data_IF_749642665292
#
_entry.id   IF_749642665292
#
_cell.length_a   1.000
_cell.length_b   1.000
_cell.length_c   1.000
_cell.angle_alpha   90.00
_cell.angle_beta   90.00
_cell.angle_gamma   90.00
#
_symmetry.space_group_name_H-M   'P 1'
#
loop_
_entity.id
_entity.type
_entity.pdbx_description
1 polymer ?
#
# COMPACT_ATOMS: atom_id res chain seq x y z
N UNK A 1 -16.13 11.88 -52.95
CA UNK A 1 -15.28 11.24 -51.86
C UNK A 1 -15.44 12.34 -50.51
N UNK A 2 -16.28 12.06 -49.76
CA UNK A 2 -16.23 12.55 -48.15
C UNK A 2 -16.90 11.79 -47.21
N UNK A 3 -15.72 10.44 -46.53
CA UNK A 3 -15.47 10.02 -45.23
C UNK A 3 -16.05 10.62 -43.82
N UNK A 4 -17.06 9.95 -44.11
CA UNK A 4 -18.05 10.92 -43.08
C UNK A 4 -17.70 10.51 -41.55
N UNK A 5 -16.64 10.21 -41.11
CA UNK A 5 -15.83 9.51 -39.73
C UNK A 5 -16.75 10.41 -38.90
N UNK A 6 -17.97 9.83 -37.84
CA UNK A 6 -18.43 9.99 -36.40
C UNK A 6 -17.57 9.56 -35.48
N UNK A 7 -16.58 10.39 -34.74
CA UNK A 7 -16.13 9.87 -33.17
C UNK A 7 -16.97 10.42 -32.89
N UNK A 8 -17.57 9.26 -31.92
CA UNK A 8 -18.14 9.14 -30.66
C UNK A 8 -17.07 9.31 -29.62
N UNK A 9 -16.74 10.27 -29.44
CA UNK A 9 -16.28 10.90 -28.14
C UNK A 9 -17.64 10.46 -27.03
N UNK A 10 -17.10 9.70 -26.24
CA UNK A 10 -17.74 9.00 -24.78
C UNK A 10 -17.00 9.94 -24.25
N UNK A 11 -17.75 11.08 -24.01
CA UNK A 11 -17.28 11.68 -22.54
C UNK A 11 -17.49 11.15 -22.00
N UNK A 12 -16.67 10.22 -20.84
CA UNK A 12 -16.98 9.59 -19.45
C UNK A 12 -16.84 10.58 -18.11
N UNK A 13 -18.16 11.62 -18.18
CA UNK A 13 -18.31 12.22 -17.20
C UNK A 13 -19.13 11.44 -15.90
N UNK A 14 -17.83 10.70 -15.71
CA UNK A 14 -18.68 10.02 -14.15
C UNK A 14 -18.65 11.11 -13.38
N UNK A 15 -19.70 11.97 -12.98
CA UNK A 15 -19.65 12.59 -11.76
C UNK A 15 -19.95 11.29 -10.92
N UNK A 16 -18.77 11.30 -10.12
CA UNK A 16 -19.35 10.61 -8.54
C UNK A 16 -19.52 11.35 -8.19
N UNK A 17 -21.05 12.09 -7.56
CA UNK A 17 -20.97 12.77 -6.32
C UNK A 17 -20.79 11.66 -5.31
N UNK A 18 -19.59 11.84 -4.49
CA UNK A 18 -19.22 11.11 -3.70
C UNK A 18 -20.11 11.06 -2.59
N UNK A 19 -20.77 10.61 -1.78
CA UNK A 19 -21.72 10.71 -0.80
C UNK A 19 -20.94 10.39 0.53
N UNK A 20 -20.27 11.95 1.15
CA UNK A 20 -19.29 12.71 2.36
C UNK A 20 -18.33 11.59 2.25
N UNK A 21 -17.10 11.33 1.79
CA UNK A 21 -15.73 10.72 1.80
C UNK A 21 -15.81 11.24 3.28
N UNK A 22 -15.47 10.10 3.92
CA UNK A 22 -15.04 10.07 5.37
C UNK A 22 -13.63 10.24 5.44
N UNK A 23 -13.09 11.21 6.35
CA UNK A 23 -11.68 11.91 6.56
C UNK A 23 -10.80 10.39 6.78
N UNK A 24 -9.58 9.80 6.33
CA UNK A 24 -8.82 9.13 6.02
C UNK A 24 -8.33 8.56 7.52
N UNK A 25 -8.45 9.45 8.88
CA UNK A 25 -8.01 9.56 9.65
C UNK A 25 -9.44 8.68 10.81
N UNK A 26 -10.76 8.33 10.10
CA UNK A 26 -11.85 7.89 10.40
C UNK A 26 -12.34 6.17 10.04
N UNK A 27 -11.51 6.35 8.70
CA UNK A 27 -11.65 4.61 8.14
C UNK A 27 -10.47 3.91 8.59
N UNK A 28 -10.64 2.82 9.35
CA UNK A 28 -10.16 2.06 9.98
C UNK A 28 -10.06 0.58 9.44
N UNK A 29 -9.09 0.02 9.01
CA UNK A 29 -9.28 -1.36 8.45
C UNK A 29 -8.95 -2.48 9.49
N UNK A 30 -10.38 -3.30 9.70
CA UNK A 30 -10.96 -4.10 10.61
C UNK A 30 -10.57 -5.54 9.92
N UNK A 31 -9.70 -6.66 10.22
CA UNK A 31 -9.95 -8.09 10.26
C UNK A 31 -9.82 -8.92 11.16
N UNK A 32 -10.22 -10.03 11.11
CA UNK A 32 -9.99 -10.91 12.26
C UNK A 32 -8.81 -11.92 11.90
N UNK A 33 -8.44 -12.23 11.00
CA UNK A 33 -7.30 -12.76 10.70
C UNK A 33 -6.52 -12.33 8.91
N UNK A 34 -4.96 -12.65 9.28
CA UNK A 34 -4.19 -12.33 8.31
C UNK A 34 -4.75 -12.79 6.32
N UNK A 35 -5.44 -13.85 6.37
CA UNK A 35 -6.12 -14.08 4.81
C UNK A 35 -6.94 -13.07 4.75
N UNK A 36 -7.69 -12.52 5.81
CA UNK A 36 -8.41 -11.51 5.65
C UNK A 36 -8.23 -9.95 5.14
N UNK A 37 -7.03 -9.92 4.80
CA UNK A 37 -6.41 -8.18 4.63
C UNK A 37 -7.14 -7.70 3.72
N UNK A 38 -6.96 -8.18 2.62
CA UNK A 38 -7.48 -7.99 1.37
C UNK A 38 -8.85 -7.68 0.98
N UNK A 39 -9.54 -8.61 1.78
CA UNK A 39 -11.35 -8.39 1.74
C UNK A 39 -11.58 -7.03 2.60
N UNK A 40 -10.94 -7.05 3.68
CA UNK A 40 -11.01 -5.82 4.37
C UNK A 40 -10.57 -4.26 3.71
N UNK A 41 -9.68 -4.61 2.72
CA UNK A 41 -9.07 -3.04 1.58
C UNK A 41 -10.28 -2.98 0.92
N UNK A 42 -11.02 -4.36 0.25
CA UNK A 42 -12.07 -4.35 -0.24
C UNK A 42 -12.94 -3.53 0.09
N UNK A 43 -13.59 -3.96 1.17
CA UNK A 43 -14.74 -3.53 1.92
C UNK A 43 -14.51 -1.84 2.24
N UNK A 44 -13.10 -1.00 2.00
CA UNK A 44 -13.35 0.18 2.74
C UNK A 44 -12.79 0.83 1.32
N UNK A 45 -12.63 0.24 0.09
CA UNK A 45 -12.64 1.15 -1.12
C UNK A 45 -13.83 1.81 -1.79
N UNK A 46 -15.28 1.24 -1.19
CA UNK A 46 -16.39 2.18 -1.59
C UNK A 46 -16.68 3.46 -0.64
N UNK A 47 -15.58 3.54 -0.01
CA UNK A 47 -15.41 4.77 1.09
C UNK A 47 -14.33 6.02 0.82
N UNK A 48 -13.40 5.37 0.42
CA UNK A 48 -12.11 6.36 0.02
C UNK A 48 -12.34 6.97 -1.43
N UNK A 49 -11.44 7.95 -1.66
CA UNK A 49 -11.53 8.11 -3.12
C UNK A 49 -10.55 7.89 -3.70
N UNK A 50 -10.62 7.65 -5.00
CA UNK A 50 -10.19 6.48 -5.84
C UNK A 50 -8.54 7.12 -5.83
N UNK A 51 -8.27 8.07 -5.81
CA UNK A 51 -6.75 8.20 -5.18
C UNK A 51 -6.02 7.63 -3.68
N UNK A 52 -6.91 7.50 -2.99
CA UNK A 52 -6.32 6.69 -1.65
C UNK A 52 -6.53 5.51 -2.06
N UNK A 53 -7.58 4.61 -2.64
CA UNK A 53 -7.80 3.41 -3.25
C UNK A 53 -6.86 2.73 -3.67
N UNK A 54 -6.07 3.47 -4.60
CA UNK A 54 -4.92 2.96 -5.47
C UNK A 54 -3.35 3.03 -4.57
N UNK A 55 -3.55 4.29 -3.81
CA UNK A 55 -2.53 3.90 -2.89
C UNK A 55 -2.56 3.20 -1.55
N UNK A 56 -3.72 2.82 -0.85
CA UNK A 56 -4.06 2.43 -0.32
C UNK A 56 -3.12 0.42 -0.66
N UNK A 57 -4.10 0.22 -2.20
CA UNK A 57 -3.42 -1.04 -2.78
C UNK A 57 -2.36 -1.13 -2.82
N UNK A 58 -1.33 -0.44 -3.13
CA UNK A 58 0.36 -0.20 -3.55
C UNK A 58 0.65 -0.53 -2.15
N UNK A 59 0.52 -0.35 -1.24
CA UNK A 59 0.85 -0.08 0.23
C UNK A 59 0.57 -1.12 0.76
N UNK A 60 -0.26 -2.15 0.60
CA UNK A 60 -0.95 -3.30 0.88
C UNK A 60 -0.07 -4.37 0.12
N UNK A 61 -0.08 -4.14 -0.91
CA UNK A 61 0.76 -4.97 -1.66
C UNK A 61 2.17 -4.91 -1.33
N UNK A 62 2.74 -3.72 -1.34
CA UNK A 62 4.11 -3.74 -0.55
C UNK A 62 4.41 -4.25 0.65
N UNK A 63 3.62 -3.99 1.29
CA UNK A 63 3.59 -4.94 2.54
C UNK A 63 3.74 -6.75 2.99
N UNK A 64 2.70 -6.68 1.85
CA UNK A 64 2.66 -8.27 1.40
C UNK A 64 3.60 -8.86 0.46
N UNK A 65 4.78 -8.00 -0.22
CA UNK A 65 5.80 -8.25 -0.64
C UNK A 65 6.58 -8.31 -0.05
N UNK A 66 7.21 -7.72 0.52
CA UNK A 66 8.34 -7.25 1.93
C UNK A 66 8.23 -8.20 2.61
N UNK A 67 6.67 -8.39 3.45
CA UNK A 67 6.81 -8.87 4.72
C UNK A 67 5.90 -10.40 5.37
N UNK A 68 5.20 -10.62 3.85
CA UNK A 68 4.54 -11.35 3.84
C UNK A 68 2.73 -11.30 5.05
N UNK A 69 1.90 -12.14 4.94
CA UNK A 69 0.78 -12.34 5.22
C UNK A 69 0.25 -11.50 6.24
N UNK A 70 1.29 -12.45 7.52
CA UNK A 70 1.27 -12.14 8.98
C UNK A 70 1.78 -10.83 9.67
N UNK A 71 2.70 -10.54 8.90
CA UNK A 71 3.53 -9.17 9.62
C UNK A 71 2.54 -8.20 9.04
N UNK A 72 1.80 -8.35 7.22
CA UNK A 72 1.07 -7.14 6.62
C UNK A 72 -0.14 -6.63 7.85
N UNK A 73 -0.88 -8.29 8.38
CA UNK A 73 -1.73 -7.93 8.91
C UNK A 73 -1.51 -7.09 10.33
N UNK A 74 -0.37 -7.66 11.27
CA UNK A 74 0.07 -6.28 11.98
C UNK A 74 0.08 -5.62 12.01
N UNK A 75 0.72 -4.98 11.16
CA UNK A 75 0.65 -3.52 9.88
C UNK A 75 -0.61 -2.69 9.92
N UNK A 76 -1.65 -3.79 9.58
CA UNK A 76 -2.49 -2.64 8.73
C UNK A 76 -3.90 -3.15 9.71
N UNK A 77 -3.92 -3.70 10.48
CA UNK A 77 -5.11 -3.91 11.33
C UNK A 77 -5.66 -3.53 12.60
N UNK A 78 -6.44 -2.95 12.54
CA UNK A 78 -7.17 -1.91 13.90
C UNK A 78 -6.67 -0.36 13.51
N UNK A 79 -6.07 -0.37 12.40
CA UNK A 79 -5.25 1.05 12.45
C UNK A 79 -6.12 1.91 11.04
N UNK A 80 -5.99 3.30 11.32
CA UNK A 80 -6.73 4.03 10.36
C UNK A 80 -5.65 4.35 8.96
N UNK A 81 -6.57 4.61 7.84
CA UNK A 81 -5.90 4.55 6.38
C UNK A 81 -4.98 5.70 6.77
N UNK A 82 -5.22 6.82 7.71
CA UNK A 82 -4.32 8.21 7.42
C UNK A 82 -2.57 7.37 8.15
N UNK A 83 -2.89 6.24 9.47
CA UNK A 83 -1.68 6.17 9.99
C UNK A 83 -1.45 4.79 9.06
N UNK A 84 -1.54 4.06 8.51
CA UNK A 84 -0.73 3.26 7.14
C UNK A 84 -0.45 4.13 6.34
N UNK A 85 -1.04 5.15 5.82
CA UNK A 85 0.24 5.92 5.01
C UNK A 85 1.39 6.53 5.24
N UNK A 86 1.04 6.95 7.03
CA UNK A 86 1.92 7.70 7.60
C UNK A 86 3.40 6.66 8.02
N UNK A 87 2.94 5.52 8.45
CA UNK A 87 3.99 4.25 8.66
C UNK A 87 4.85 4.15 6.96
N UNK A 88 3.63 3.94 6.26
CA UNK A 88 4.76 3.58 4.68
C UNK A 88 5.67 4.45 4.22
N UNK A 89 4.85 5.64 4.23
CA UNK A 89 5.91 6.71 4.27
C UNK A 89 7.13 6.98 5.20
N UNK A 90 7.17 6.72 6.67
CA UNK A 90 8.15 6.38 7.31
C UNK A 90 9.19 5.15 7.18
N UNK A 91 8.19 3.80 6.90
CA UNK A 91 8.87 2.44 6.81
C UNK A 91 9.50 2.73 5.05
N UNK A 92 9.30 3.45 4.03
CA UNK A 92 10.10 3.43 2.82
C UNK A 92 11.26 3.87 2.91
N UNK A 93 12.06 4.40 4.02
CA UNK A 93 13.14 4.70 4.74
C UNK A 93 13.94 3.40 5.05
N UNK A 94 14.07 2.03 3.51
CA UNK A 94 15.42 1.42 4.13
C UNK A 94 16.37 1.95 4.21
N UNK A 95 16.80 2.32 4.76
CA UNK A 95 18.54 2.68 4.64
C UNK A 95 19.60 1.69 3.47
N UNK A 96 19.88 2.48 2.28
CA UNK A 96 20.40 1.74 1.53
C UNK A 96 21.85 1.41 2.78
N UNK A 97 22.39 0.14 2.96
CA UNK A 97 23.45 0.21 3.72
C UNK A 97 24.67 -0.11 3.33
N UNK A 98 24.77 -0.99 1.84
CA UNK A 98 25.73 -0.81 1.48
C UNK A 98 25.53 -0.86 -0.23
N UNK A 99 26.74 -0.42 -1.20
CA UNK A 99 26.12 -1.18 -2.74
C UNK A 99 27.78 -1.54 -3.05
N UNK A 100 27.93 -2.61 -3.89
CA UNK A 100 28.95 -3.07 -4.55
C UNK A 100 28.73 -4.37 -5.18
N UNK A 101 30.17 -4.75 -5.76
CA UNK A 101 30.21 -5.61 -6.92
C UNK A 101 31.25 -6.56 -6.23
N UNK A 102 30.45 -8.33 -6.32
CA UNK A 102 31.28 -9.53 -6.24
C UNK A 102 31.17 -10.39 -7.35
N UNK A 103 32.59 -10.74 -8.00
CA UNK A 103 32.66 -11.99 -8.72
C UNK A 103 31.70 -11.39 -10.23
N UNK A 104 31.54 -10.33 -10.35
CA UNK A 104 30.84 -9.34 -11.23
C UNK A 104 29.27 -9.29 -10.65
N UNK A 105 28.47 -9.85 -9.82
CA UNK A 105 27.49 -9.44 -9.27
C UNK A 105 27.17 -8.30 -8.82
N UNK A 106 26.49 -7.50 -9.06
CA UNK A 106 25.99 -6.17 -8.18
C UNK A 106 25.25 -6.92 -7.35
N UNK A 107 25.31 -5.72 -6.47
CA UNK A 107 24.54 -5.98 -5.17
C UNK A 107 24.36 -4.90 -4.42
N UNK A 108 23.29 -4.41 -3.76
CA UNK A 108 22.93 -3.09 -3.42
C UNK A 108 21.96 -4.08 -1.64
N UNK A 109 22.57 -3.59 -0.32
CA UNK A 109 22.18 -4.48 0.76
C UNK A 109 21.63 -2.90 1.76
N UNK A 110 20.49 -3.61 1.91
CA UNK A 110 19.63 -2.60 2.99
C UNK A 110 19.12 -3.08 3.94
N UNK A 111 19.23 -1.81 5.00
CA UNK A 111 18.98 -2.45 6.28
C UNK A 111 17.65 -3.02 7.09
N UNK A 112 18.17 -4.74 7.63
CA UNK A 112 16.96 -5.09 7.93
C UNK A 112 16.16 -4.65 9.26
N UNK A 113 15.13 -4.89 9.18
CA UNK A 113 14.23 -4.24 10.58
C UNK A 113 14.42 -5.34 11.41
N UNK A 114 15.18 -6.39 11.81
CA UNK A 114 15.42 -7.54 12.51
C UNK A 114 16.72 -7.27 13.67
N UNK A 115 16.99 -5.78 13.70
CA UNK A 115 17.84 -5.53 14.88
C UNK A 115 17.67 -5.30 15.91
N UNK A 116 15.95 -6.05 16.15
CA UNK A 116 15.91 -6.48 17.78
C UNK A 116 16.17 -7.14 18.44
N UNK A 117 16.19 -8.55 17.87
CA UNK A 117 16.48 -9.76 18.87
C UNK A 117 17.72 -10.30 18.86
N UNK A 118 18.81 -9.54 18.51
CA UNK A 118 20.10 -9.91 18.71
C UNK A 118 21.08 -9.23 19.43
N UNK A 119 20.62 -8.75 20.58
CA UNK A 119 21.56 -8.50 21.37
C UNK A 119 21.28 -9.70 22.66
N UNK A 120 22.72 -9.89 22.59
CA UNK A 120 23.31 -10.64 23.56
C UNK A 120 22.86 -11.14 24.95
N UNK A 121 22.55 -12.66 24.87
CA UNK A 121 23.29 -13.20 26.12
C UNK A 121 24.51 -13.43 26.01
N UNK A 122 25.47 -12.77 26.30
CA UNK A 122 27.08 -13.39 26.93
C UNK A 122 26.91 -13.83 28.16
#
# INVERSE_FOLDING_TARGET
MASNTRRHEIDYEYRVENPSMKPLSEIRLQCDKPAEVMDAVKAITPVLENQYCLKLADVVLGYLQTYGFKETYDRVNGKTVATIFEEAAAGSQQAMVDEGCVEGVKYTLYETNDAAECREDQ
#
